data_IF_385931963873
#
_entry.id   IF_385931963873
#
_cell.length_a   1.000
_cell.length_b   1.000
_cell.length_c   1.000
_cell.angle_alpha   90.00
_cell.angle_beta   90.00
_cell.angle_gamma   90.00
#
_symmetry.space_group_name_H-M   'P 1'
#
loop_
_entity.id
_entity.type
_entity.pdbx_description
1 polymer ?
#
# COMPACT_ATOMS: atom_id res chain seq x y z
N UNK A 1 -5.61 5.76 26.66
CA UNK A 1 -5.53 5.56 25.14
C UNK A 1 -4.16 6.10 25.09
N UNK A 2 -3.51 5.40 24.50
CA UNK A 2 -2.12 5.08 24.21
C UNK A 2 -2.04 5.74 22.82
N UNK A 3 -1.57 7.01 22.44
CA UNK A 3 -1.69 7.52 20.44
C UNK A 3 -0.21 7.44 20.22
N UNK A 4 0.45 6.71 19.33
CA UNK A 4 1.34 6.80 19.12
C UNK A 4 1.27 7.71 17.42
N UNK A 5 2.13 8.42 17.07
CA UNK A 5 2.22 9.13 15.74
C UNK A 5 2.70 7.82 14.22
N UNK A 6 2.06 7.89 13.49
CA UNK A 6 2.32 6.86 12.48
C UNK A 6 3.29 7.64 11.38
N UNK A 7 3.69 7.50 10.30
CA UNK A 7 4.63 7.83 8.80
C UNK A 7 3.23 7.46 8.04
N UNK A 8 3.27 8.46 6.80
CA UNK A 8 2.51 7.55 5.62
C UNK A 8 2.65 8.63 4.61
N UNK A 9 2.36 7.91 3.10
CA UNK A 9 2.73 8.66 1.68
C UNK A 9 0.96 8.03 1.33
N UNK A 10 1.08 8.63 0.39
CA UNK A 10 -0.14 8.45 -0.74
C UNK A 10 0.87 8.62 -2.09
N UNK A 11 0.31 7.69 -2.87
CA UNK A 11 1.03 7.25 -4.05
C UNK A 11 -0.31 6.64 -4.89
N UNK A 12 -0.33 8.23 -5.94
CA UNK A 12 -1.30 8.20 -7.28
C UNK A 12 -0.52 7.12 -8.29
N UNK A 13 -1.01 5.78 -8.80
CA UNK A 13 -0.28 4.86 -9.28
C UNK A 13 -1.39 4.11 -10.15
N UNK A 14 -2.28 4.49 -10.98
CA UNK A 14 -2.98 4.42 -11.86
C UNK A 14 -2.64 2.89 -12.61
N UNK A 15 -1.70 2.79 -12.86
CA UNK A 15 -0.78 1.64 -13.54
C UNK A 15 -0.91 0.21 -12.32
N UNK A 16 -0.89 0.01 -11.24
CA UNK A 16 -0.80 -0.61 -10.74
C UNK A 16 -2.88 -1.39 -10.70
N UNK A 17 -3.50 -0.39 -10.90
CA UNK A 17 -5.30 -0.99 -10.79
C UNK A 17 -5.47 -1.24 -12.36
N UNK A 18 -4.66 -1.15 -13.04
CA UNK A 18 -4.25 -1.40 -14.48
C UNK A 18 -3.77 -2.85 -14.64
N UNK A 19 -2.97 -3.01 -13.92
CA UNK A 19 -2.67 -4.33 -13.59
C UNK A 19 -3.41 -5.50 -13.10
N UNK A 20 -3.63 -6.76 -14.10
CA UNK A 20 -4.45 -8.34 -13.98
C UNK A 20 -4.06 -9.17 -12.01
N UNK A 21 -3.07 -9.12 -12.02
CA UNK A 21 -2.08 -9.45 -10.76
C UNK A 21 -2.50 -8.61 -9.45
N UNK A 22 -2.46 -7.04 -9.85
CA UNK A 22 -2.67 -6.26 -8.33
C UNK A 22 -4.58 -6.45 -8.15
N UNK A 23 -5.25 -6.60 -9.90
CA UNK A 23 -6.97 -6.85 -9.70
C UNK A 23 -7.75 -7.60 -8.86
N UNK A 24 -6.51 -9.22 -9.56
CA UNK A 24 -6.50 -9.99 -8.91
C UNK A 24 -6.41 -10.08 -6.64
N UNK A 25 -5.45 -9.44 -6.53
CA UNK A 25 -5.07 -9.67 -5.21
C UNK A 25 -6.09 -8.82 -4.65
N UNK A 26 -6.57 -7.40 -5.50
CA UNK A 26 -7.29 -6.50 -4.56
C UNK A 26 -8.61 -6.62 -4.28
N UNK A 27 -9.52 -7.97 -5.51
CA UNK A 27 -10.56 -8.73 -5.31
C UNK A 27 -10.81 -9.99 -4.60
N UNK A 28 -9.39 -10.31 -3.97
CA UNK A 28 -9.22 -11.85 -3.27
C UNK A 28 -10.14 -11.85 -1.45
N UNK A 29 -10.12 -12.91 -1.38
CA UNK A 29 -11.31 -12.68 0.02
C UNK A 29 -10.58 -12.00 1.62
N UNK A 30 -9.12 -11.82 1.56
CA UNK A 30 -8.36 -11.20 2.43
C UNK A 30 -8.82 -10.47 2.81
N UNK A 31 -8.80 -9.95 3.88
CA UNK A 31 -9.26 -8.31 4.54
C UNK A 31 -8.15 -7.48 3.92
N UNK A 32 -8.83 -5.84 3.30
CA UNK A 32 -7.73 -5.08 3.11
C UNK A 32 -8.51 -3.56 3.72
N UNK A 33 -7.58 -2.61 4.05
CA UNK A 33 -7.98 -1.39 3.97
C UNK A 33 -8.22 -0.48 3.20
N UNK A 34 -9.42 -0.91 2.21
CA UNK A 34 -9.90 -0.38 1.20
C UNK A 34 -10.98 0.15 0.98
N UNK A 35 -11.57 1.07 0.10
CA UNK A 35 -12.71 1.51 -0.65
C UNK A 35 -13.55 0.46 -1.52
N UNK A 36 -12.99 -0.07 -1.85
CA UNK A 36 -13.00 -1.18 -3.03
C UNK A 36 -13.90 -2.39 -2.67
N UNK A 37 -15.28 -2.11 -3.13
CA UNK A 37 -16.16 -2.92 -2.94
C UNK A 37 -16.54 -4.43 -3.70
N UNK A 38 -15.99 -4.56 -4.19
CA UNK A 38 -16.13 -5.62 -5.48
C UNK A 38 -16.24 -5.27 -6.89
N UNK A 39 -16.18 -5.89 -8.23
CA UNK A 39 -16.89 -5.37 -9.21
C UNK A 39 -15.50 -4.60 -9.70
N UNK A 40 -15.81 -3.63 -10.91
CA UNK A 40 -14.71 -2.90 -11.23
C UNK A 40 -14.08 -1.85 -10.36
N UNK A 41 -12.77 -1.63 -10.75
CA UNK A 41 -12.24 -0.90 -10.43
C UNK A 41 -12.06 0.40 -10.94
N UNK A 42 -12.58 1.56 -9.94
CA UNK A 42 -12.46 3.09 -10.07
C UNK A 42 -11.37 3.80 -9.51
N UNK A 43 -11.97 5.35 -9.52
CA UNK A 43 -11.35 6.16 -8.97
C UNK A 43 -11.36 6.49 -7.66
N UNK A 44 -12.40 5.51 -6.86
CA UNK A 44 -12.46 5.33 -5.52
C UNK A 44 -12.21 4.15 -4.98
N UNK A 45 -11.47 3.13 -5.65
CA UNK A 45 -11.33 1.87 -5.22
C UNK A 45 -9.59 1.49 -4.48
N UNK A 46 -9.13 2.90 -3.91
CA UNK A 46 -8.41 3.51 -2.92
C UNK A 46 -7.59 2.34 -1.90
N UNK A 47 -6.38 1.57 -1.96
CA UNK A 47 -5.88 0.66 -0.86
C UNK A 47 -5.05 1.63 0.14
N UNK A 48 -5.36 0.92 1.37
CA UNK A 48 -4.01 1.63 2.31
C UNK A 48 -3.03 0.24 2.69
N UNK A 49 -2.00 0.04 2.28
CA UNK A 49 -1.22 -1.12 2.11
C UNK A 49 0.07 -0.50 3.69
N UNK A 50 0.35 -1.36 4.51
CA UNK A 50 1.16 -0.77 5.79
C UNK A 50 2.42 -1.78 5.70
N UNK A 51 3.41 -0.84 5.30
CA UNK A 51 4.71 -1.30 5.06
C UNK A 51 5.69 -1.12 6.33
N UNK A 52 6.80 -2.27 6.71
CA UNK A 52 7.39 -2.78 7.98
C UNK A 52 8.22 -1.46 7.76
N UNK A 53 8.58 -0.94 9.00
CA UNK A 53 9.86 0.35 8.93
C UNK A 53 11.26 0.47 8.69
N UNK A 54 11.36 -0.98 8.71
CA UNK A 54 12.97 -1.42 8.74
C UNK A 54 13.15 -2.01 6.93
N UNK A 55 12.26 -1.83 6.06
CA UNK A 55 12.10 -1.82 4.49
C UNK A 55 13.03 -2.57 4.07
N UNK A 56 12.73 -3.92 4.50
CA UNK A 56 13.26 -5.28 4.18
C UNK A 56 12.41 -5.90 2.63
N UNK A 57 11.68 -5.51 3.03
CA UNK A 57 10.06 -6.13 2.13
C UNK A 57 9.63 -6.54 3.22
N UNK A 58 9.18 -6.34 4.23
CA UNK A 58 8.15 -7.00 4.92
C UNK A 58 6.79 -6.13 4.89
N UNK A 59 5.76 -6.16 5.57
CA UNK A 59 4.80 -5.62 5.53
C UNK A 59 3.42 -6.52 5.55
N UNK A 60 2.04 -5.89 5.85
CA UNK A 60 0.83 -6.66 6.25
C UNK A 60 0.40 -7.27 4.81
N UNK A 61 0.79 -6.03 3.84
CA UNK A 61 0.02 -6.56 2.91
C UNK A 61 1.46 -6.87 1.56
N UNK A 62 2.44 -7.39 2.21
CA UNK A 62 3.37 -7.97 0.92
C UNK A 62 3.25 -9.15 0.08
N UNK A 63 1.68 -9.92 0.41
CA UNK A 63 1.10 -11.17 -0.12
C UNK A 63 0.76 -10.21 -1.94
N UNK A 64 0.85 -9.31 -2.07
CA UNK A 64 0.64 -8.55 -3.54
C UNK A 64 1.71 -8.91 -4.12
N UNK A 65 1.64 -8.53 -5.35
CA UNK A 65 2.35 -8.60 -6.81
C UNK A 65 3.97 -8.17 -6.23
N UNK A 66 5.08 -8.71 -6.28
CA UNK A 66 6.05 -8.40 -5.78
C UNK A 66 6.81 -7.08 -6.40
N UNK A 67 6.32 -6.71 -8.23
CA UNK A 67 6.45 -5.93 -8.51
C UNK A 67 6.57 -4.73 -8.13
N UNK A 68 4.77 -4.59 -7.47
CA UNK A 68 4.04 -3.33 -7.28
C UNK A 68 4.75 -3.35 -5.78
N UNK A 69 4.58 -4.44 -4.92
CA UNK A 69 5.30 -4.40 -3.48
C UNK A 69 6.52 -3.49 -3.00
N UNK A 70 7.86 -3.90 -4.49
CA UNK A 70 9.09 -3.77 -4.21
C UNK A 70 9.20 -1.88 -4.52
N UNK A 71 7.98 -1.43 -5.26
CA UNK A 71 8.23 -0.46 -6.00
C UNK A 71 7.05 0.76 -4.48
N UNK A 72 6.56 0.68 -4.24
CA UNK A 72 5.88 1.04 -2.80
C UNK A 72 7.23 0.64 -1.50
N UNK A 73 8.05 -0.30 -1.54
CA UNK A 73 8.96 -0.50 -0.30
C UNK A 73 10.17 0.37 -0.57
N UNK A 74 10.25 0.65 -2.51
CA UNK A 74 11.71 1.92 -3.06
C UNK A 74 11.19 3.13 -2.20
N UNK A 75 9.68 3.35 -2.75
CA UNK A 75 8.94 4.79 -2.49
C UNK A 75 9.12 5.44 -0.98
N UNK A 76 9.29 4.39 -0.54
CA UNK A 76 9.17 4.32 1.30
C UNK A 76 10.58 4.54 1.39
N UNK A 77 11.56 3.82 1.19
CA UNK A 77 13.19 4.31 1.49
C UNK A 77 13.10 5.83 1.15
N UNK A 78 12.83 6.03 0.14
CA UNK A 78 13.52 7.41 -0.92
C UNK A 78 12.44 8.71 -0.14
N UNK A 79 11.63 8.41 0.53
CA UNK A 79 10.73 9.58 1.04
C UNK A 79 10.77 9.67 2.52
N UNK A 80 10.50 8.26 2.52
CA UNK A 80 10.49 8.37 4.67
C UNK A 80 11.76 7.92 5.22
N UNK A 81 12.65 7.14 4.39
CA UNK A 81 14.01 6.21 5.29
C UNK A 81 13.05 5.75 5.87
N UNK A 82 14.71 4.36 6.38
CA UNK A 82 13.86 3.76 7.55
C UNK A 82 14.16 4.20 8.77
N UNK A 83 12.94 3.81 9.58
CA UNK A 83 12.74 3.66 11.04
C UNK A 83 12.75 2.97 11.81
N UNK A 84 14.32 1.62 12.10
CA UNK A 84 13.96 0.63 13.11
C UNK A 84 13.97 0.72 14.37
N UNK A 85 13.76 2.45 14.72
CA UNK A 85 13.65 2.40 16.04
C UNK A 85 12.28 2.77 16.00
N UNK A 86 11.16 3.00 15.59
CA UNK A 86 9.56 2.99 15.54
C UNK A 86 8.94 2.22 14.93
N UNK A 87 8.54 1.01 16.12
CA UNK A 87 7.74 0.13 15.41
C UNK A 87 6.69 -0.05 14.56
N UNK A 88 6.51 1.02 14.60
CA UNK A 88 4.62 0.90 13.97
C UNK A 88 4.73 1.33 12.16
N UNK A 89 4.28 0.83 11.47
CA UNK A 89 4.08 0.11 10.00
C UNK A 89 4.21 2.07 9.40
N UNK A 90 4.52 1.78 8.26
CA UNK A 90 4.21 3.38 7.20
C UNK A 90 2.82 2.58 6.47
N UNK A 91 1.98 4.12 6.45
CA UNK A 91 0.47 3.99 6.22
C UNK A 91 0.84 4.48 4.21
N UNK A 92 0.92 3.55 3.61
CA UNK A 92 0.91 4.27 2.25
C UNK A 92 -0.49 4.00 1.59
N UNK A 93 -1.12 5.30 1.20
CA UNK A 93 -2.44 4.93 0.30
C UNK A 93 -2.26 4.81 -1.27
N UNK A 94 -2.54 3.83 -2.09
CA UNK A 94 -2.34 4.02 -3.41
C UNK A 94 -4.16 4.23 -4.06
N UNK A 95 -3.92 5.35 -4.93
CA UNK A 95 -4.83 6.04 -5.55
C UNK A 95 -4.79 5.69 -7.10
N UNK A 96 -6.24 5.75 -8.10
CA UNK A 96 -6.60 5.23 -9.11
C UNK A 96 -7.15 6.36 -9.55
N UNK A 97 -6.73 8.22 -9.66
CA UNK A 97 -7.21 8.85 -10.08
C UNK A 97 -6.48 9.38 -11.42
N UNK A 98 -7.40 9.77 -12.52
CA UNK A 98 -6.54 10.32 -13.75
C UNK A 98 -5.93 11.55 -13.16
N UNK A 99 -4.71 11.30 -13.68
CA UNK A 99 -3.64 12.11 -14.14
C UNK A 99 -3.83 13.61 -15.17
#
# INVERSE_FOLDING_TARGET
>A
MDITLCRGMVINAPEFFADPAFRAWLANRRPKFTWHTGGEVDEYSDVVVLVDPGLSGEGSDSDMPDAIWDRIVAACRTHLGSDRHNGNHYVVRLTNLDA
#
